data_IF_436216239629
#
_entry.id   IF_436216239629
#
_cell.length_a   1.000
_cell.length_b   1.000
_cell.length_c   1.000
_cell.angle_alpha   90.00
_cell.angle_beta   90.00
_cell.angle_gamma   90.00
#
_symmetry.space_group_name_H-M   'P 1'
#
loop_
_entity.id
_entity.type
_entity.pdbx_description
1 polymer ?
#
# COMPACT_ATOMS: atom_id res chain seq x y z
N UNK A 1 -27.49 20.14 2.79
CA UNK A 1 -28.49 19.73 1.18
C UNK A 1 -27.68 18.69 1.16
N UNK A 2 -27.72 17.56 1.23
CA UNK A 2 -26.77 16.27 0.91
C UNK A 2 -27.16 15.80 0.08
N UNK A 3 -26.82 15.72 -0.80
CA UNK A 3 -26.80 14.99 -2.26
C UNK A 3 -26.36 13.85 -2.40
N UNK A 4 -27.41 12.56 -2.11
CA UNK A 4 -27.04 11.04 -2.05
C UNK A 4 -26.09 10.95 -3.09
N UNK A 5 -24.92 11.07 -3.17
CA UNK A 5 -23.69 10.63 -3.86
C UNK A 5 -22.94 9.23 -3.57
N UNK A 6 -23.93 8.77 -3.23
CA UNK A 6 -23.01 7.39 -2.95
C UNK A 6 -22.38 5.97 -3.36
N UNK A 7 -22.06 6.47 -4.78
CA UNK A 7 -20.89 6.07 -6.01
C UNK A 7 -19.72 6.70 -5.44
N UNK A 8 -20.33 7.91 -5.68
CA UNK A 8 -18.29 8.62 -5.25
C UNK A 8 -17.64 8.14 -3.99
N UNK A 9 -18.53 8.28 -2.70
CA UNK A 9 -17.86 8.16 -1.28
C UNK A 9 -17.55 6.41 -1.27
N UNK A 10 -18.20 5.29 -2.22
CA UNK A 10 -17.63 3.59 -2.08
C UNK A 10 -16.45 3.70 -3.41
N UNK A 11 -15.98 4.90 -3.93
CA UNK A 11 -14.74 4.62 -4.99
C UNK A 11 -13.25 5.19 -3.86
N UNK A 12 -13.72 5.96 -3.42
CA UNK A 12 -12.63 6.43 -2.51
C UNK A 12 -12.73 5.54 -1.14
N UNK A 13 -13.27 4.81 -0.75
CA UNK A 13 -13.02 3.46 0.33
C UNK A 13 -12.73 2.45 -0.65
N UNK A 14 -12.81 2.10 -1.57
CA UNK A 14 -12.19 0.97 -2.39
C UNK A 14 -10.64 1.58 -2.76
N UNK A 15 -10.53 3.06 -2.86
CA UNK A 15 -9.20 3.44 -3.34
C UNK A 15 -7.94 3.14 -2.37
N UNK A 16 -8.52 3.72 -0.68
CA UNK A 16 -7.77 4.07 0.49
C UNK A 16 -7.60 2.22 1.15
N UNK A 17 -8.19 1.53 0.30
CA UNK A 17 -8.37 -0.04 0.87
C UNK A 17 -7.08 -0.57 -0.25
N UNK A 18 -7.16 0.02 -1.37
CA UNK A 18 -6.06 -0.29 -2.41
C UNK A 18 -4.90 -0.22 -2.20
N UNK A 19 -4.51 1.50 -1.45
CA UNK A 19 -3.40 1.72 -0.87
C UNK A 19 -2.98 1.09 0.12
N UNK A 20 -4.03 0.64 0.72
CA UNK A 20 -3.32 0.46 2.48
C UNK A 20 -2.96 -1.17 2.16
N UNK A 21 -3.62 -2.15 1.26
CA UNK A 21 -3.03 -3.24 0.65
C UNK A 21 -2.15 -3.35 -0.07
N UNK A 22 -1.21 -2.09 -1.27
CA UNK A 22 -0.06 -2.35 -1.76
C UNK A 22 0.20 -3.85 -2.27
N UNK A 23 1.65 -3.81 -2.73
CA UNK A 23 2.63 -4.57 -2.51
C UNK A 23 3.12 -5.01 -1.79
N UNK A 24 3.25 -4.34 -0.49
CA UNK A 24 3.57 -5.01 1.06
C UNK A 24 2.72 -5.99 1.38
N UNK A 25 1.28 -6.16 1.37
CA UNK A 25 0.79 -7.12 2.36
C UNK A 25 0.99 -8.50 0.89
N UNK A 26 1.73 -8.65 -0.32
CA UNK A 26 2.23 -10.02 -0.82
C UNK A 26 3.39 -9.95 -0.20
N UNK A 27 4.24 -9.37 -0.03
CA UNK A 27 5.58 -9.60 -0.10
C UNK A 27 5.91 -9.96 1.91
N UNK A 28 5.79 -9.21 2.45
CA UNK A 28 5.77 -8.66 3.34
C UNK A 28 5.25 -10.01 4.72
N UNK A 29 3.84 -10.34 4.22
CA UNK A 29 2.89 -11.39 4.93
C UNK A 29 3.07 -13.15 4.84
N UNK A 30 4.10 -12.73 2.93
CA UNK A 30 4.68 -14.10 2.60
C UNK A 30 6.04 -14.25 3.57
N UNK A 31 7.00 -13.32 3.54
CA UNK A 31 7.88 -13.28 4.17
C UNK A 31 8.00 -13.90 5.39
N UNK A 32 7.27 -13.13 6.13
CA UNK A 32 7.05 -12.96 7.66
C UNK A 32 6.23 -14.42 7.76
N UNK A 33 5.26 -14.79 6.86
CA UNK A 33 4.75 -16.19 7.19
C UNK A 33 6.04 -16.99 7.09
N UNK A 34 6.78 -17.15 6.58
CA UNK A 34 8.09 -18.02 6.58
C UNK A 34 8.64 -17.82 7.93
N UNK A 35 8.64 -17.37 9.16
CA UNK A 35 8.28 -17.36 10.23
C UNK A 35 7.74 -18.12 11.20
N UNK A 36 6.66 -18.41 10.76
CA UNK A 36 5.16 -19.00 11.32
C UNK A 36 4.10 -18.33 11.53
N UNK A 37 2.94 -18.42 11.74
CA UNK A 37 1.81 -18.05 12.30
C UNK A 37 1.93 -17.10 13.42
N UNK A 38 2.50 -17.82 14.81
CA UNK A 38 2.73 -17.24 15.68
C UNK A 38 3.71 -15.83 15.34
N UNK A 39 4.89 -15.60 14.13
CA UNK A 39 5.52 -14.59 13.97
C UNK A 39 4.76 -13.74 13.65
N UNK A 40 3.58 -13.85 12.78
CA UNK A 40 2.49 -12.84 12.42
C UNK A 40 1.84 -12.46 12.99
N UNK A 41 1.43 -13.10 14.20
CA UNK A 41 0.57 -12.50 14.97
C UNK A 41 0.97 -11.88 15.73
N UNK A 42 2.34 -12.08 16.94
CA UNK A 42 3.27 -11.19 17.34
C UNK A 42 3.07 -9.49 16.83
N UNK A 43 4.03 -9.74 15.47
CA UNK A 43 4.29 -8.86 14.55
C UNK A 43 2.91 -7.96 14.31
N UNK A 44 2.38 -8.30 14.16
CA UNK A 44 0.77 -7.78 13.68
C UNK A 44 0.36 -7.02 15.18
N UNK A 45 0.03 -7.27 16.46
CA UNK A 45 0.08 -7.02 18.13
C UNK A 45 1.05 -5.96 18.30
N UNK A 46 2.37 -6.15 17.44
CA UNK A 46 2.93 -4.85 18.11
C UNK A 46 3.13 -3.84 17.11
N UNK A 47 2.48 -4.01 15.68
CA UNK A 47 2.45 -3.06 14.80
C UNK A 47 0.97 -2.35 14.73
N UNK A 48 0.46 -2.74 15.77
CA UNK A 48 -1.37 -2.16 16.13
C UNK A 48 -1.18 -1.24 16.84
N UNK A 49 -0.72 -1.06 17.55
CA UNK A 49 -0.56 0.28 18.73
C UNK A 49 0.53 1.67 18.12
N UNK A 50 0.88 0.85 17.28
CA UNK A 50 2.37 2.18 16.18
C UNK A 50 0.97 2.86 15.55
N UNK A 51 0.39 1.84 14.53
CA UNK A 51 -0.13 2.45 13.50
C UNK A 51 -1.40 3.07 13.51
N UNK A 52 -2.80 2.28 14.63
CA UNK A 52 -4.01 2.31 14.81
C UNK A 52 -4.41 4.27 15.36
N UNK A 53 -3.53 4.54 16.93
CA UNK A 53 -3.74 5.64 17.14
C UNK A 53 -3.27 7.20 16.19
N UNK A 54 -2.18 6.67 15.44
CA UNK A 54 -1.26 7.69 13.92
C UNK A 54 -2.65 7.84 13.32
N UNK A 55 -3.27 6.67 12.48
CA UNK A 55 -4.43 6.75 11.81
C UNK A 55 -5.77 7.40 13.02
N UNK A 56 -5.91 7.80 13.34
CA UNK A 56 -7.36 8.39 14.43
C UNK A 56 -6.76 9.31 14.86
N UNK A 57 -5.68 9.94 14.73
CA UNK A 57 -5.21 11.22 14.93
C UNK A 57 -5.21 11.68 13.49
N UNK A 58 -5.02 11.41 12.43
CA UNK A 58 -4.89 11.85 11.19
C UNK A 58 -6.37 12.41 10.64
N UNK A 59 -7.41 11.25 11.41
CA UNK A 59 -8.34 11.06 11.22
C UNK A 59 -9.36 12.22 11.77
N UNK A 60 -8.93 12.90 12.92
CA UNK A 60 -8.97 14.15 13.93
C UNK A 60 -8.89 14.91 12.99
N UNK A 61 -7.81 15.07 12.44
CA UNK A 61 -7.10 16.70 12.36
C UNK A 61 -7.67 17.16 11.34
N UNK A 62 -8.03 16.13 10.38
CA UNK A 62 -8.95 16.80 8.70
C UNK A 62 -10.28 16.44 9.14
N UNK A 63 -10.86 15.82 10.32
CA UNK A 63 -12.46 15.98 10.40
C UNK A 63 -13.19 17.57 11.21
N UNK A 64 -11.88 17.82 11.95
CA UNK A 64 -11.69 18.89 13.08
C UNK A 64 -11.24 20.54 12.36
N UNK A 65 -10.64 20.43 10.96
CA UNK A 65 -10.34 21.12 10.21
C UNK A 65 -11.62 21.91 9.51
N UNK A 66 -11.94 23.31 9.81
CA UNK A 66 -13.08 24.02 10.05
C UNK A 66 -13.23 24.27 8.49
N UNK A 67 -11.77 24.55 7.71
CA UNK A 67 -11.71 24.94 6.08
C UNK A 67 -11.37 24.12 5.65
N UNK A 68 -11.83 23.49 4.33
CA UNK A 68 -10.93 22.54 3.45
C UNK A 68 -9.52 23.24 2.67
N UNK A 69 -8.78 22.55 3.46
CA UNK A 69 -7.31 23.13 3.58
C UNK A 69 -6.64 22.29 3.15
N UNK A 70 -5.51 21.59 2.58
CA UNK A 70 -4.61 20.65 2.40
C UNK A 70 -4.51 19.90 3.93
N UNK A 71 -3.79 18.73 4.10
CA UNK A 71 -3.03 17.89 4.96
C UNK A 71 -1.58 18.76 5.96
N UNK A 72 -1.21 19.08 4.76
CA UNK A 72 0.15 20.33 5.25
C UNK A 72 -0.35 21.26 6.25
N UNK A 73 -1.41 22.13 5.48
CA UNK A 73 -2.04 23.51 6.50
C UNK A 73 -2.86 22.97 7.92
N UNK A 74 -3.38 21.56 7.81
CA UNK A 74 -3.94 21.40 8.42
C UNK A 74 -3.21 21.06 10.06
N UNK A 75 -2.19 20.24 9.95
CA UNK A 75 -1.08 19.80 10.26
C UNK A 75 -0.43 21.07 11.22
N UNK A 76 -0.22 22.28 10.65
CA UNK A 76 0.31 23.60 10.80
C UNK A 76 -0.84 24.15 11.78
N UNK A 77 -1.82 24.35 11.36
CA UNK A 77 -3.29 24.91 12.11
C UNK A 77 -3.41 24.03 13.70
N UNK A 78 -2.88 22.84 13.92
CA UNK A 78 -3.17 21.97 14.84
C UNK A 78 -1.71 22.17 15.72
N UNK A 79 -0.55 22.22 15.34
CA UNK A 79 0.67 21.75 15.96
C UNK A 79 1.47 22.92 15.85
N UNK A 80 1.21 24.20 15.25
CA UNK A 80 1.68 25.73 15.31
C UNK A 80 2.84 25.27 13.94
N UNK A 81 3.22 26.80 13.85
CA UNK A 81 4.06 26.53 12.42
C UNK A 81 5.50 26.44 12.26
N UNK A 82 6.24 26.05 13.99
CA UNK A 82 7.36 25.17 13.79
C UNK A 82 7.33 23.51 13.86
N UNK A 83 6.69 23.39 14.49
CA UNK A 83 5.91 21.93 14.57
C UNK A 83 5.43 21.29 13.05
N UNK A 84 4.35 22.09 12.76
CA UNK A 84 3.91 21.61 11.38
C UNK A 84 4.81 21.56 10.40
N UNK A 85 6.04 22.46 10.19
CA UNK A 85 7.59 22.60 9.03
C UNK A 85 8.03 21.13 9.46
N UNK A 86 8.22 20.97 10.35
CA UNK A 86 9.05 19.46 10.54
C UNK A 86 8.31 18.58 9.76
N UNK A 87 6.88 18.48 10.26
CA UNK A 87 6.52 17.07 10.03
C UNK A 87 6.25 17.27 8.52
N UNK A 88 5.81 17.88 8.18
CA UNK A 88 5.60 18.56 6.50
C UNK A 88 6.58 18.16 5.95
N UNK A 89 8.11 18.43 6.49
CA UNK A 89 9.37 17.82 5.51
C UNK A 89 9.03 16.23 5.91
N UNK A 90 9.28 16.07 6.86
CA UNK A 90 9.45 14.25 6.91
C UNK A 90 8.15 13.93 6.45
N UNK A 91 6.62 14.32 5.76
CA UNK A 91 5.80 13.81 5.16
C UNK A 91 5.91 13.67 3.52
N UNK A 92 6.79 14.91 3.11
CA UNK A 92 7.20 14.94 1.67
C UNK A 92 8.45 13.86 1.89
N UNK A 93 9.23 14.11 2.46
CA UNK A 93 10.48 12.74 2.52
C UNK A 93 9.99 11.56 2.41
N UNK A 94 9.27 11.21 3.26
CA UNK A 94 8.19 9.85 3.00
C UNK A 94 7.78 9.61 1.86
N UNK A 95 6.66 10.64 1.59
CA UNK A 95 6.47 9.71 -0.39
C UNK A 95 7.56 10.13 -1.23
N UNK A 96 8.07 11.04 -0.93
CA UNK A 96 9.46 10.73 -2.02
C UNK A 96 10.30 9.55 -2.27
N UNK A 97 10.59 8.77 -0.54
CA UNK A 97 11.35 7.58 -1.09
C UNK A 97 9.81 6.59 -0.91
N UNK A 98 8.84 6.66 -0.79
CA UNK A 98 7.62 5.74 -0.88
C UNK A 98 7.42 6.28 -2.41
N UNK A 99 7.38 6.93 -3.37
CA UNK A 99 7.31 7.03 -4.52
C UNK A 99 8.51 6.13 -5.68
N UNK A 100 9.87 6.15 -5.11
CA UNK A 100 10.58 5.37 -5.28
C UNK A 100 10.86 4.21 -5.46
N UNK A 101 10.62 3.83 -4.06
CA UNK A 101 10.69 2.32 -3.91
C UNK A 101 9.44 1.31 -4.79
N UNK A 102 8.23 2.19 -4.87
CA UNK A 102 7.06 1.92 -5.93
C UNK A 102 7.48 1.42 -7.03
N UNK A 103 7.86 2.75 -8.08
CA UNK A 103 8.42 2.80 -9.07
C UNK A 103 9.62 1.60 -9.50
N UNK A 104 10.83 1.41 -8.36
CA UNK A 104 11.57 0.14 -8.62
C UNK A 104 10.74 -1.21 -8.49
N UNK A 105 9.84 -1.23 -7.21
CA UNK A 105 9.45 -2.63 -7.58
C UNK A 105 8.08 -3.03 -9.03
N UNK A 106 7.26 -1.66 -9.69
CA UNK A 106 6.28 -2.28 -10.41
C UNK A 106 7.62 -2.22 -11.62
N UNK A 107 8.76 -1.95 -11.75
CA UNK A 107 9.19 -2.06 -12.98
C UNK A 107 9.79 -3.24 -12.99
N UNK A 108 10.11 -3.81 -11.96
CA UNK A 108 11.00 -5.21 -11.94
C UNK A 108 9.53 -6.37 -11.82
N UNK A 109 8.72 -6.18 -11.55
CA UNK A 109 7.26 -7.17 -11.78
C UNK A 109 6.95 -7.23 -12.99
N UNK A 110 6.61 -5.78 -13.78
CA UNK A 110 6.54 -6.02 -15.35
C UNK A 110 7.75 -6.78 -16.03
N UNK A 111 9.11 -6.41 -15.72
CA UNK A 111 9.97 -7.08 -16.40
C UNK A 111 9.62 -8.20 -16.40
N UNK A 112 10.13 -9.09 -15.39
CA UNK A 112 9.89 -10.15 -15.10
C UNK A 112 8.50 -10.75 -15.63
N UNK A 113 7.48 -10.06 -15.29
CA UNK A 113 6.15 -10.76 -16.08
C UNK A 113 6.42 -10.78 -17.59
N UNK A 114 6.86 -10.04 -18.23
CA UNK A 114 7.26 -10.20 -19.67
C UNK A 114 8.38 -10.94 -20.26
N UNK A 115 9.40 -11.54 -19.20
CA UNK A 115 9.97 -12.27 -19.29
C UNK A 115 9.71 -13.35 -19.01
N UNK A 116 9.33 -13.65 -18.13
CA UNK A 116 8.13 -15.28 -17.55
C UNK A 116 7.36 -15.53 -18.70
N UNK A 117 6.78 -14.64 -19.20
CA UNK A 117 5.92 -15.24 -20.30
C UNK A 117 6.55 -15.12 -21.98
N UNK A 118 7.63 -15.11 -22.26
CA UNK A 118 8.31 -14.83 -23.46
C UNK A 118 8.06 -13.97 -24.41
N UNK A 119 7.34 -12.82 -23.93
CA UNK A 119 6.83 -11.94 -24.72
C UNK A 119 8.41 -10.87 -24.97
N UNK A 120 9.63 -10.66 -24.06
CA UNK A 120 10.77 -10.55 -24.34
C UNK A 120 12.04 -11.57 -24.26
N UNK A 121 12.73 -11.45 -24.80
CA UNK A 121 13.95 -12.25 -24.40
C UNK A 121 15.27 -11.98 -23.41
N UNK A 122 15.03 -10.91 -23.27
CA UNK A 122 15.45 -10.18 -21.78
C UNK A 122 14.59 -9.41 -21.21
N UNK A 123 14.94 -9.56 -19.67
CA UNK A 123 14.31 -8.83 -19.09
C UNK A 123 14.61 -6.96 -19.10
N UNK A 124 13.41 -6.65 -19.49
CA UNK A 124 13.19 -5.10 -19.82
C UNK A 124 13.37 -4.55 -18.32
N UNK A 125 13.48 -4.77 -17.09
CA UNK A 125 13.76 -4.05 -15.78
C UNK A 125 15.28 -4.00 -15.48
N UNK A 126 15.62 -4.72 -16.60
CA UNK A 126 17.40 -4.28 -16.33
C UNK A 126 17.86 -2.87 -17.42
N UNK A 127 16.82 -2.45 -18.49
CA UNK A 127 16.95 -1.58 -19.40
C UNK A 127 16.31 -0.18 -18.76
N UNK A 128 16.53 0.95 -19.43
CA UNK A 128 16.21 2.27 -19.06
C UNK A 128 14.24 2.14 -20.00
N UNK A 129 14.30 1.60 -20.71
CA UNK A 129 13.39 1.75 -21.64
C UNK A 129 12.31 1.55 -20.76
N UNK A 130 11.66 0.67 -20.01
CA UNK A 130 10.77 0.19 -19.26
C UNK A 130 10.66 1.21 -18.51
N UNK A 131 10.98 1.58 -17.78
CA UNK A 131 10.90 2.79 -16.72
C UNK A 131 10.89 4.52 -17.54
N UNK A 132 11.44 4.44 -18.39
CA UNK A 132 10.94 5.71 -19.00
C UNK A 132 9.51 5.55 -20.11
N UNK A 133 9.41 4.30 -20.34
CA UNK A 133 7.77 3.97 -20.90
C UNK A 133 6.60 4.59 -19.80
N UNK A 134 7.26 3.51 -18.40
CA UNK A 134 6.00 3.74 -16.97
C UNK A 134 5.85 5.46 -16.87
N UNK A 135 7.17 6.13 -16.99
CA UNK A 135 7.46 7.50 -16.64
C UNK A 135 6.13 8.31 -17.08
N UNK A 136 6.57 8.09 -18.82
CA UNK A 136 5.86 9.21 -19.73
C UNK A 136 4.30 8.98 -19.60
N UNK A 137 3.98 7.31 -19.18
CA UNK A 137 2.37 6.62 -19.01
C UNK A 137 2.10 7.21 -18.21
N UNK A 138 2.80 7.66 -16.57
CA UNK A 138 2.04 8.08 -15.12
C UNK A 138 1.88 9.59 -15.53
N UNK A 139 3.00 10.38 -16.24
CA UNK A 139 2.70 11.85 -16.45
C UNK A 139 1.51 11.96 -17.21
N UNK A 140 1.07 10.96 -18.41
CA UNK A 140 -0.03 11.17 -19.01
C UNK A 140 -1.49 11.23 -18.24
N UNK A 141 -1.01 9.96 -17.22
CA UNK A 141 -2.54 9.88 -16.45
C UNK A 141 -2.79 10.66 -15.80
N UNK A 142 -1.81 11.38 -15.14
CA UNK A 142 -1.90 12.91 -14.26
C UNK A 142 -2.56 14.21 -15.12
N UNK A 143 -2.42 13.96 -16.60
CA UNK A 143 -3.22 15.22 -16.91
C UNK A 143 -4.90 14.49 -17.22
N UNK A 144 -5.38 13.26 -16.81
CA UNK A 144 -6.95 13.24 -16.67
C UNK A 144 -7.42 13.58 -15.44
N UNK A 145 -8.69 13.35 -15.98
CA UNK A 145 -9.18 14.19 -14.64
C UNK A 145 -9.40 12.88 -13.28
N UNK A 146 -9.34 13.81 -11.59
CA UNK A 146 -9.25 13.15 -10.76
C UNK A 146 -10.33 12.72 -10.58
N UNK A 147 -11.57 12.72 -10.94
CA UNK A 147 -12.89 11.63 -10.95
C UNK A 147 -12.63 10.41 -11.90
N UNK A 148 -11.90 10.70 -12.87
CA UNK A 148 -12.04 9.14 -13.57
C UNK A 148 -10.77 8.70 -13.04
N UNK A 149 -9.57 8.82 -12.33
CA UNK A 149 -8.54 8.49 -11.67
C UNK A 149 -9.05 7.61 -10.18
N UNK A 150 -10.04 8.53 -9.76
CA UNK A 150 -10.29 8.07 -8.45
C UNK A 150 -11.63 6.36 -9.24
N UNK A 151 -12.15 6.44 -9.92
CA UNK A 151 -12.88 5.54 -10.24
C UNK A 151 -12.17 4.72 -10.93
N UNK A 152 -10.92 4.62 -11.64
CA UNK A 152 -10.46 3.53 -12.58
C UNK A 152 -9.53 2.66 -10.62
N UNK A 153 -9.01 3.41 -10.12
CA UNK A 153 -8.37 3.33 -8.93
C UNK A 153 -9.27 2.23 -8.17
N UNK A 154 -10.62 2.78 -7.75
CA UNK A 154 -12.01 2.14 -6.67
C UNK A 154 -11.98 0.44 -7.94
N UNK A 155 -12.16 0.50 -9.40
CA UNK A 155 -12.26 -1.01 -9.69
C UNK A 155 -11.05 -1.66 -9.58
N UNK A 156 -9.96 -1.24 -9.76
CA UNK A 156 -8.78 -2.01 -9.55
C UNK A 156 -8.55 -2.81 -8.32
N UNK A 157 -8.94 -1.67 -7.14
CA UNK A 157 -8.94 -2.24 -5.82
C UNK A 157 -10.00 -3.10 -5.92
N UNK A 158 -11.40 -3.22 -6.68
CA UNK A 158 -12.32 -4.48 -6.30
C UNK A 158 -11.22 -5.40 -6.77
N UNK A 159 -10.68 -5.53 -8.07
CA UNK A 159 -10.45 -6.38 -8.59
C UNK A 159 -9.42 -7.42 -8.15
N UNK A 160 -8.11 -6.40 -7.23
CA UNK A 160 -7.23 -6.90 -6.33
C UNK A 160 -7.81 -7.75 -5.42
N UNK A 161 -9.05 -7.39 -4.59
CA UNK A 161 -9.46 -7.90 -3.83
C UNK A 161 -10.71 -9.64 -3.65
N UNK A 162 -10.83 -8.87 -4.84
CA UNK A 162 -11.75 -10.54 -6.00
C UNK A 162 -10.61 -11.89 -5.67
N UNK A 163 -9.66 -11.27 -6.84
CA UNK A 163 -8.41 -11.76 -6.57
C UNK A 163 -7.41 -12.44 -5.31
N UNK A 164 -7.48 -11.76 -4.44
CA UNK A 164 -6.80 -12.42 -2.97
C UNK A 164 -7.79 -13.36 -2.47
N UNK A 165 -9.12 -12.61 -2.50
CA UNK A 165 -9.87 -14.12 -1.89
C UNK A 165 -10.40 -15.48 -2.75
N UNK A 166 -9.86 -15.09 -4.04
CA UNK A 166 -9.66 -15.85 -4.71
C UNK A 166 -8.80 -17.12 -4.68
N UNK A 167 -7.60 -16.56 -4.45
CA UNK A 167 -6.49 -17.02 -4.14
C UNK A 167 -6.48 -18.03 -2.42
N UNK A 168 -6.81 -16.82 -1.60
CA UNK A 168 -7.10 -17.39 -0.48
C UNK A 168 -7.90 -18.85 -0.18
N UNK A 169 -9.16 -19.04 -1.29
CA UNK A 169 -10.12 -20.00 -1.17
C UNK A 169 -8.84 -21.65 -2.32
N UNK A 170 -8.67 -20.96 -2.85
CA UNK A 170 -7.75 -21.96 -3.73
C UNK A 170 -6.51 -22.37 -2.74
N UNK A 171 -6.19 -21.92 -1.75
CA UNK A 171 -4.62 -22.15 -1.24
C UNK A 171 -5.33 -23.33 -0.20
N UNK A 172 -6.38 -23.39 0.48
CA UNK A 172 -7.01 -23.84 1.56
C UNK A 172 -6.67 -25.37 1.63
N UNK A 173 -6.78 -26.11 0.17
CA UNK A 173 -6.16 -27.28 0.10
C UNK A 173 -4.30 -27.68 0.50
N UNK A 174 -3.85 -26.77 0.55
CA UNK A 174 -2.68 -26.43 0.72
C UNK A 174 -2.13 -25.99 2.16
N UNK A 175 -3.11 -25.49 2.87
CA UNK A 175 -2.79 -24.87 4.21
C UNK A 175 -2.54 -26.76 5.17
N UNK A 176 -0.93 -26.48 5.81
CA UNK A 176 -0.39 -27.23 6.57
C UNK A 176 -0.74 -26.74 8.04
N UNK A 177 -1.43 -27.58 8.63
CA UNK A 177 -2.71 -27.30 9.90
C UNK A 177 -1.60 -27.31 10.94
N UNK A 178 -0.17 -28.37 10.89
CA UNK A 178 0.27 -28.63 11.97
C UNK A 178 1.58 -27.70 11.68
N UNK A 179 1.98 -26.99 11.48
CA UNK A 179 2.77 -26.05 11.46
C UNK A 179 1.64 -24.70 11.91
N UNK A 180 0.53 -24.69 11.95
CA UNK A 180 0.01 -23.69 12.89
C UNK A 180 0.03 -24.13 14.65
N UNK A 181 0.27 -24.96 15.00
CA UNK A 181 0.01 -25.15 16.47
C UNK A 181 1.80 -25.13 16.80
N UNK A 182 2.56 -25.52 15.72
CA UNK A 182 4.16 -25.28 16.08
C UNK A 182 4.55 -23.90 16.96
N UNK A 183 4.90 -23.89 18.24
CA UNK A 183 5.32 -22.43 18.75
C UNK A 183 7.16 -22.68 18.47
N UNK A 184 6.88 -21.45 17.88
CA UNK A 184 8.71 -21.22 17.62
C UNK A 184 9.48 -21.20 18.48
N UNK A 185 10.47 -21.96 18.80
CA UNK A 185 11.64 -22.00 19.69
C UNK A 185 12.77 -20.58 19.43
N UNK A 186 12.94 -20.19 20.63
CA UNK A 186 14.03 -18.95 20.37
C UNK A 186 15.40 -18.69 20.10
N UNK A 187 15.27 -20.13 19.70
CA UNK A 187 16.52 -19.92 18.32
C UNK A 187 16.17 -19.65 16.96
N UNK A 188 14.42 -20.03 16.99
CA UNK A 188 14.59 -19.73 15.43
C UNK A 188 14.23 -17.99 15.34
N UNK A 189 14.11 -17.48 16.27
CA UNK A 189 13.45 -16.14 16.33
C UNK A 189 14.57 -15.24 15.79
N UNK A 190 15.94 -15.14 15.93
CA UNK A 190 16.86 -14.59 15.83
C UNK A 190 17.69 -15.19 14.32
N UNK A 191 16.44 -15.94 13.39
CA UNK A 191 17.48 -15.93 12.28
C UNK A 191 16.24 -14.93 11.00
N UNK A 192 15.33 -14.26 12.00
CA UNK A 192 14.29 -13.75 11.12
C UNK A 192 14.35 -12.36 11.12
N UNK A 193 15.71 -11.38 12.10
CA UNK A 193 16.01 -10.31 11.97
C UNK A 193 18.00 -10.19 11.75
#
# INVERSE_FOLDING_TARGET
MEKNNIPENSYWIFTLFGTAVGAGILFLPIQAGMGGLWVLISASLLVYPLVYPSQRLYARIVNNTPKPIDFTGAVKLFLGNKTGLVINILFVVFLFVLLIAYSIGLTNDLGDFFHENGITKHNLAKGPYLSLFLLVFYFTILKFSKQALIKILGVLSVILILLLLTLSIMLIGMWDLERLMVFPSFTSISQIF
#
